data_IF_044235134972
#
_entry.id   IF_044235134972
#
_cell.length_a   1.000
_cell.length_b   1.000
_cell.length_c   1.000
_cell.angle_alpha   90.00
_cell.angle_beta   90.00
_cell.angle_gamma   90.00
#
_symmetry.space_group_name_H-M   'P 1'
#
loop_
_entity.id
_entity.type
_entity.pdbx_description
1 polymer ?
#
# COMPACT_ATOMS: atom_id res chain seq x y z
N UNK A 1 -4.15 -19.98 -14.73
CA UNK A 1 -3.10 -18.78 -15.02
C UNK A 1 -2.13 -19.00 -13.38
N UNK A 2 -0.64 -18.62 -13.29
CA UNK A 2 0.00 -18.18 -12.91
C UNK A 2 0.35 -16.60 -12.21
N UNK A 3 -0.03 -16.41 -10.81
CA UNK A 3 -0.22 -14.80 -10.43
C UNK A 3 1.19 -14.68 -10.08
N UNK A 4 1.68 -13.62 -10.28
CA UNK A 4 2.78 -13.13 -9.52
C UNK A 4 1.95 -12.26 -7.86
N UNK A 5 1.79 -13.05 -6.98
CA UNK A 5 1.57 -12.62 -5.88
C UNK A 5 1.82 -11.37 -5.25
N UNK A 6 3.63 -11.20 -4.93
CA UNK A 6 4.27 -10.44 -4.71
C UNK A 6 4.51 -9.21 -5.74
N UNK A 7 4.51 -9.14 -6.95
CA UNK A 7 3.92 -7.94 -7.73
C UNK A 7 2.41 -7.37 -7.66
N UNK A 8 1.65 -8.19 -7.40
CA UNK A 8 0.35 -7.77 -6.57
C UNK A 8 0.15 -6.69 -4.85
N UNK A 9 0.96 -7.48 -4.33
CA UNK A 9 1.06 -7.22 -3.30
C UNK A 9 2.02 -5.47 -3.23
N UNK A 10 2.79 -5.67 -4.02
CA UNK A 10 3.49 -4.25 -3.79
C UNK A 10 2.16 -3.39 -4.59
N UNK A 11 1.70 -3.48 -5.41
CA UNK A 11 0.76 -2.86 -6.27
C UNK A 11 -0.46 -2.32 -5.53
N UNK A 12 -0.55 -2.96 -4.11
CA UNK A 12 -1.78 -2.99 -3.70
C UNK A 12 -1.23 -2.05 -2.66
N UNK A 13 0.13 -1.96 -2.07
CA UNK A 13 0.76 -1.57 -0.76
C UNK A 13 1.05 0.10 -1.24
N UNK A 14 1.36 0.14 -2.91
CA UNK A 14 1.21 1.49 -2.99
C UNK A 14 -0.08 2.30 -3.52
N UNK A 15 -0.83 1.66 -3.84
CA UNK A 15 -2.24 2.29 -3.86
C UNK A 15 -2.70 2.47 -2.48
N UNK A 16 -2.22 2.05 -1.50
CA UNK A 16 -2.87 2.49 -0.29
C UNK A 16 -1.94 3.56 0.54
N UNK A 17 -1.37 4.05 -0.19
CA UNK A 17 -0.53 5.21 -0.10
C UNK A 17 -1.36 6.21 -1.28
N UNK A 18 -1.92 6.34 -1.83
CA UNK A 18 -2.85 6.87 -2.72
C UNK A 18 -3.77 7.57 -1.43
N UNK A 19 -4.07 6.55 -1.15
CA UNK A 19 -5.72 7.21 -0.27
C UNK A 19 -5.07 7.29 1.34
N UNK A 20 -4.08 7.60 1.56
CA UNK A 20 -3.07 7.46 3.24
C UNK A 20 -3.96 9.24 3.60
N UNK A 21 -4.23 9.38 4.90
CA UNK A 21 -5.20 10.34 5.48
C UNK A 21 -4.54 9.98 6.94
N UNK A 22 -4.77 10.92 7.64
CA UNK A 22 -4.44 10.82 9.21
C UNK A 22 -3.22 10.54 9.85
N UNK A 23 -2.10 10.90 8.67
CA UNK A 23 -0.56 10.28 9.11
C UNK A 23 -0.54 8.90 8.40
N UNK A 24 -1.08 8.17 8.89
CA UNK A 24 -1.22 6.74 8.08
C UNK A 24 -2.47 5.89 8.17
N UNK A 25 -3.59 6.02 7.68
CA UNK A 25 -4.27 5.37 7.69
C UNK A 25 -4.62 5.27 6.15
N UNK A 26 -5.34 4.55 5.54
CA UNK A 26 -5.17 4.32 4.51
C UNK A 26 -6.61 3.67 3.82
N UNK A 27 -7.82 3.35 3.22
CA UNK A 27 -9.25 2.99 2.39
C UNK A 27 -8.57 1.05 2.38
N UNK A 28 -9.56 0.43 3.20
CA UNK A 28 -9.09 -1.06 2.95
C UNK A 28 -9.80 -1.60 1.96
N UNK A 29 -10.50 -1.56 0.85
CA UNK A 29 -10.64 -1.71 -0.35
C UNK A 29 -10.22 -2.30 -0.92
N UNK A 30 -9.10 -3.05 -1.09
CA UNK A 30 -8.17 -3.67 -1.84
C UNK A 30 -9.07 -5.18 -1.88
N UNK A 31 -8.37 -6.37 -2.85
CA UNK A 31 -8.20 -7.99 -1.92
C UNK A 31 -7.22 -8.17 -0.54
N UNK A 32 -8.50 -8.86 -0.05
CA UNK A 32 -9.02 -9.21 1.42
C UNK A 32 -6.86 -10.52 1.19
N UNK A 33 -6.81 -11.09 0.33
CA UNK A 33 -5.82 -12.08 0.51
C UNK A 33 -4.44 -11.17 0.32
N UNK A 34 -4.26 -10.08 -0.44
CA UNK A 34 -3.09 -9.18 -0.20
C UNK A 34 -2.90 -8.21 0.97
N UNK A 35 -4.32 -7.99 1.33
CA UNK A 35 -4.13 -6.87 2.79
C UNK A 35 -3.54 -8.12 3.72
N UNK A 36 -4.09 -9.44 4.11
CA UNK A 36 -3.57 -10.34 4.78
C UNK A 36 -1.96 -10.25 4.59
N UNK A 37 -1.22 -10.75 3.50
CA UNK A 37 0.37 -10.89 3.24
C UNK A 37 0.99 -9.54 3.88
N UNK A 38 0.25 -8.19 3.47
CA UNK A 38 0.56 -7.33 3.90
C UNK A 38 0.84 -6.84 5.43
N UNK A 39 -0.33 -7.73 6.14
CA UNK A 39 -0.20 -7.61 7.66
C UNK A 39 0.63 -8.29 8.25
N UNK A 40 1.09 -9.95 7.45
CA UNK A 40 1.78 -10.98 7.55
C UNK A 40 3.01 -10.60 7.86
N UNK A 41 3.28 -9.28 6.74
CA UNK A 41 4.86 -8.89 6.69
C UNK A 41 5.10 -7.60 7.64
N UNK A 42 3.54 -7.33 8.51
CA UNK A 42 4.11 -5.80 9.39
C UNK A 42 4.32 -4.72 9.05
N UNK A 43 3.47 -4.44 7.08
CA UNK A 43 3.15 -3.26 6.59
C UNK A 43 1.77 -2.45 7.58
N UNK A 44 0.81 -3.25 7.53
CA UNK A 44 -0.21 -3.05 8.16
C UNK A 44 -0.95 -3.55 9.11
N UNK A 45 -1.51 -2.93 10.38
CA UNK A 45 -2.22 -3.75 10.96
C UNK A 45 -3.44 -4.64 10.80
N UNK A 46 -4.26 -5.21 11.64
CA UNK A 46 -4.96 -6.31 11.16
C UNK A 46 -6.14 -5.79 10.09
N UNK A 47 -6.46 -6.20 9.25
CA UNK A 47 -7.37 -5.58 8.46
C UNK A 47 -8.89 -6.48 8.69
N UNK A 48 -8.75 -7.36 8.89
CA UNK A 48 -9.54 -8.08 9.41
C UNK A 48 -10.45 -7.35 10.92
N UNK A 49 -11.20 -6.31 10.60
CA UNK A 49 -12.07 -5.68 11.17
C UNK A 49 -13.33 -4.98 11.06
N UNK A 50 -14.03 -4.46 11.50
CA UNK A 50 -14.97 -3.37 11.28
C UNK A 50 -14.76 -1.86 10.58
N UNK A 51 -13.59 -1.82 10.84
CA UNK A 51 -13.21 -0.25 10.46
C UNK A 51 -13.33 -0.35 8.80
N UNK A 52 -12.90 0.87 7.95
CA UNK A 52 -13.13 0.76 6.85
C UNK A 52 -11.53 1.09 6.36
N UNK A 53 -10.86 1.62 7.08
CA UNK A 53 -9.19 1.73 7.20
C UNK A 53 -8.78 1.17 8.28
N UNK A 54 -7.22 0.44 7.29
CA UNK A 54 -6.32 -0.23 7.75
C UNK A 54 -4.97 0.85 8.37
N UNK A 55 -4.59 1.12 9.73
CA UNK A 55 -3.29 1.46 9.79
C UNK A 55 -2.59 1.19 9.26
N UNK A 56 -0.70 1.63 8.32
CA UNK A 56 0.13 1.37 8.13
C UNK A 56 0.99 1.46 9.53
N UNK A 57 2.17 0.31 9.55
CA UNK A 57 2.85 1.01 10.34
C UNK A 57 4.13 1.81 9.60
N UNK A 58 5.24 2.46 10.71
CA UNK A 58 6.21 3.34 10.06
C UNK A 58 6.94 2.95 8.95
N UNK A 59 6.95 1.31 8.78
CA UNK A 59 7.68 0.94 7.90
C UNK A 59 6.92 0.81 6.54
N UNK A 60 5.35 0.06 6.42
CA UNK A 60 4.70 0.66 5.53
C UNK A 60 4.35 1.59 5.26
N UNK A 61 4.15 3.04 5.30
CA UNK A 61 4.30 3.75 5.14
C UNK A 61 5.13 4.54 4.20
N UNK A 62 7.00 4.90 4.34
CA UNK A 62 7.90 4.47 3.70
C UNK A 62 7.88 3.71 2.78
N UNK A 63 7.68 2.37 2.78
CA UNK A 63 7.69 1.38 1.63
C UNK A 63 6.34 1.56 0.45
N UNK A 64 4.90 2.03 1.15
CA UNK A 64 4.49 2.29 0.19
C UNK A 64 4.38 3.97 -0.29
N UNK A 65 4.78 4.58 -0.06
CA UNK A 65 5.67 5.86 -1.08
C UNK A 65 6.78 5.16 -1.81
N UNK A 66 7.39 4.50 -1.40
CA UNK A 66 8.33 4.02 -2.36
C UNK A 66 8.29 3.30 -3.59
N UNK A 67 7.30 2.35 -3.46
CA UNK A 67 6.52 1.77 -4.38
C UNK A 67 5.89 2.70 -5.40
N UNK A 68 5.08 3.75 -4.71
CA UNK A 68 3.81 4.65 -5.59
C UNK A 68 4.86 5.31 -6.60
N UNK A 69 6.11 5.89 -5.66
CA UNK A 69 6.71 6.61 -6.88
C UNK A 69 7.42 5.94 -7.73
N UNK A 70 7.80 4.63 -7.37
CA UNK A 70 8.39 3.14 -8.37
C UNK A 70 7.79 3.08 -9.32
N UNK A 71 5.96 2.72 -9.42
CA UNK A 71 5.13 2.27 -9.79
C UNK A 71 4.23 3.30 -10.91
N UNK A 72 4.17 4.48 -10.23
CA UNK A 72 3.19 5.47 -10.85
C UNK A 72 3.58 6.51 -10.93
N UNK A 73 5.23 7.13 -10.27
CA UNK A 73 5.51 8.71 -11.28
C UNK A 73 5.70 8.32 -12.55
N UNK A 74 5.53 9.40 -13.44
CA UNK A 74 6.27 9.98 -14.34
C UNK A 74 7.75 10.30 -14.02
N UNK A 75 8.30 9.96 -15.33
CA UNK A 75 9.43 10.24 -15.49
C UNK A 75 9.65 12.20 -15.53
N UNK A 76 8.91 12.87 -16.29
CA UNK A 76 9.06 13.94 -16.79
C UNK A 76 8.79 15.12 -15.60
N UNK A 77 7.80 14.30 -14.36
CA UNK A 77 7.96 15.22 -13.25
C UNK A 77 8.65 15.88 -12.33
N UNK A 78 10.08 14.98 -12.43
CA UNK A 78 11.35 15.53 -11.79
C UNK A 78 12.14 16.19 -12.30
N UNK A 79 11.35 16.89 -13.50
CA UNK A 79 12.50 18.31 -14.16
C UNK A 79 11.93 19.55 -14.53
N UNK A 80 10.44 19.21 -13.20
CA UNK A 80 9.77 20.80 -13.11
C UNK A 80 9.59 21.01 -11.76
N UNK A 81 10.46 21.14 -10.97
CA UNK A 81 10.69 21.50 -9.05
C UNK A 81 11.73 21.82 -8.59
#
# INVERSE_FOLDING_TARGET
MNVNLAAIDDAVLALLYLTLHDHNRAWKSFDWDALNRLHERGLIGDPVNKAKSVVLSDEGVREAERLFKRLFANPDGAAES
#
